data_IF_972174031705
#
_entry.id   IF_972174031705
#
_cell.length_a   1.000
_cell.length_b   1.000
_cell.length_c   1.000
_cell.angle_alpha   90.00
_cell.angle_beta   90.00
_cell.angle_gamma   90.00
#
_symmetry.space_group_name_H-M   'P 1'
#
loop_
_entity.id
_entity.type
_entity.pdbx_description
1 polymer ?
#
# COMPACT_ATOMS: atom_id res chain seq x y z
N UNK A 1 2.93 -16.07 -9.93
CA UNK A 1 3.45 -15.29 -8.66
C UNK A 1 2.92 -15.41 -7.39
N UNK A 2 3.24 -16.79 -6.48
CA UNK A 2 2.21 -17.28 -5.58
C UNK A 2 3.00 -17.44 -4.24
N UNK A 3 4.52 -17.48 -4.05
CA UNK A 3 4.78 -17.40 -2.77
C UNK A 3 5.18 -16.25 -1.79
N UNK A 4 4.87 -15.24 -2.19
CA UNK A 4 5.29 -13.60 -1.36
C UNK A 4 3.75 -13.58 -0.84
N UNK A 5 2.72 -13.32 -1.72
CA UNK A 5 1.24 -13.15 -0.92
C UNK A 5 0.73 -14.04 -0.03
N UNK A 6 1.25 -14.94 -0.27
CA UNK A 6 0.03 -16.22 0.64
C UNK A 6 0.81 -16.26 2.18
N UNK A 7 2.12 -15.66 2.41
CA UNK A 7 2.78 -15.70 3.56
C UNK A 7 2.35 -14.12 4.44
N UNK A 8 2.50 -13.20 3.40
CA UNK A 8 2.64 -12.51 4.06
C UNK A 8 0.99 -11.70 4.72
N UNK A 9 -0.06 -11.56 3.58
CA UNK A 9 -1.32 -11.73 4.43
C UNK A 9 -1.60 -12.06 5.86
N UNK A 10 -1.24 -13.11 6.42
CA UNK A 10 -1.81 -13.63 8.02
C UNK A 10 -0.82 -12.73 8.53
N UNK A 11 0.30 -12.73 8.50
CA UNK A 11 1.41 -12.01 9.15
C UNK A 11 1.37 -10.45 9.53
N UNK A 12 0.30 -9.41 8.33
CA UNK A 12 0.30 -8.39 8.14
C UNK A 12 -1.17 -8.09 9.06
N UNK A 13 -2.50 -9.14 8.94
CA UNK A 13 -3.84 -9.46 9.58
C UNK A 13 -3.60 -9.39 11.03
N UNK A 14 -2.51 -10.30 11.49
CA UNK A 14 -2.61 -10.47 12.79
C UNK A 14 -2.10 -9.34 13.33
N UNK A 15 -1.03 -8.61 13.01
CA UNK A 15 -0.17 -7.32 13.35
C UNK A 15 -1.30 -6.00 13.43
N UNK A 16 -1.98 -5.95 12.80
CA UNK A 16 -2.89 -5.01 12.19
C UNK A 16 -3.81 -5.20 13.64
N UNK A 17 -4.47 -6.62 13.71
CA UNK A 17 -5.66 -6.38 14.49
C UNK A 17 -4.77 -6.26 16.18
N UNK A 18 -3.62 -7.03 16.19
CA UNK A 18 -3.68 -6.87 17.68
C UNK A 18 -2.99 -5.62 17.91
N UNK A 19 -2.37 -4.52 17.13
CA UNK A 19 -2.31 -3.48 17.37
C UNK A 19 -3.21 -2.45 17.56
N UNK A 20 -4.63 -2.92 16.81
CA UNK A 20 -5.79 -2.24 17.03
C UNK A 20 -6.44 -2.69 18.10
N UNK A 21 -6.21 -3.83 18.79
CA UNK A 21 -6.96 -4.33 20.34
C UNK A 21 -6.09 -3.95 20.92
N UNK A 22 -4.69 -3.40 21.49
CA UNK A 22 -3.86 -2.64 22.07
C UNK A 22 -4.48 -0.79 22.17
N UNK A 23 -4.70 -0.13 20.97
CA UNK A 23 -4.99 1.30 20.68
C UNK A 23 -6.74 1.20 20.69
N UNK A 24 -7.36 0.13 20.93
CA UNK A 24 -8.70 0.80 21.04
C UNK A 24 -9.37 1.77 22.03
N UNK A 25 -8.65 1.89 23.06
CA UNK A 25 -8.99 3.02 23.71
C UNK A 25 -8.66 4.38 23.04
N UNK A 26 -7.72 4.69 22.67
CA UNK A 26 -7.23 6.01 21.53
C UNK A 26 -8.10 5.98 20.90
N UNK A 27 -8.92 5.29 19.56
CA UNK A 27 -9.53 5.58 18.56
C UNK A 27 -9.91 6.86 18.07
N UNK A 28 -11.04 7.40 18.79
CA UNK A 28 -11.48 8.71 18.51
C UNK A 28 -10.64 9.93 19.15
N UNK A 29 -9.79 9.82 20.07
CA UNK A 29 -8.37 10.63 20.47
C UNK A 29 -7.82 10.71 18.78
N UNK A 30 -7.20 9.88 18.27
CA UNK A 30 -6.26 9.45 17.23
C UNK A 30 -7.23 9.78 15.68
N UNK A 31 -8.48 10.17 15.55
CA UNK A 31 -8.99 9.80 14.56
C UNK A 31 -8.64 8.17 13.85
N UNK A 32 -8.52 7.06 14.56
CA UNK A 32 -8.52 6.20 13.68
C UNK A 32 -9.95 4.86 13.55
N UNK A 33 -9.84 4.23 12.42
CA UNK A 33 -10.65 3.13 11.78
C UNK A 33 -10.46 2.05 11.73
N UNK A 34 -10.36 0.64 12.49
CA UNK A 34 -9.75 -0.18 12.15
C UNK A 34 -9.64 -0.81 11.06
N UNK A 35 -8.71 -1.20 10.49
CA UNK A 35 -8.71 -1.64 9.03
C UNK A 35 -7.96 -3.26 8.90
N UNK A 36 -8.36 -3.90 8.46
CA UNK A 36 -7.57 -5.64 7.59
C UNK A 36 -7.12 -5.05 6.47
N UNK A 37 -6.34 -6.29 6.08
CA UNK A 37 -5.31 -6.25 5.21
C UNK A 37 -5.70 -7.54 3.87
N UNK A 38 -6.12 -7.73 2.78
CA UNK A 38 -6.67 -8.93 2.00
C UNK A 38 -5.87 -8.63 0.35
N UNK A 39 -6.24 -9.19 -0.22
CA UNK A 39 -6.54 -8.87 -1.82
C UNK A 39 -7.49 -8.10 -2.40
N UNK A 40 -6.86 -7.05 -3.22
CA UNK A 40 -8.03 -6.04 -3.60
C UNK A 40 -9.46 -6.00 -3.88
N UNK A 41 -9.63 -7.15 -3.90
CA UNK A 41 -11.71 -7.49 -4.35
C UNK A 41 -11.99 -7.28 -3.17
N UNK A 42 -11.59 -7.21 -1.92
CA UNK A 42 -12.50 -7.17 -0.62
C UNK A 42 -12.44 -5.28 -0.66
N UNK A 43 -12.14 -4.47 -1.19
CA UNK A 43 -12.39 -3.22 -1.57
C UNK A 43 -13.60 -3.33 -2.92
N UNK A 44 -14.36 -1.81 -2.97
CA UNK A 44 -15.19 -1.39 -3.65
C UNK A 44 -14.19 -1.06 -5.26
N UNK A 45 -14.86 -1.78 -6.11
CA UNK A 45 -14.56 -2.46 -7.40
C UNK A 45 -14.66 -1.16 -8.28
N UNK A 46 -13.94 0.06 -8.65
CA UNK A 46 -14.43 1.15 -9.39
C UNK A 46 -13.58 0.97 -10.75
N UNK A 47 -14.81 1.17 -11.42
CA UNK A 47 -14.81 1.21 -13.27
C UNK A 47 -13.81 -0.42 -13.81
N UNK A 48 -14.31 -1.80 -13.12
CA UNK A 48 -13.53 -2.43 -13.21
C UNK A 48 -12.19 -2.79 -12.78
N UNK A 49 -11.71 -1.43 -12.27
CA UNK A 49 -10.38 -1.82 -12.09
C UNK A 49 -9.65 -2.47 -10.57
N UNK A 50 -9.04 -3.33 -10.64
CA UNK A 50 -8.94 -3.76 -8.91
C UNK A 50 -7.36 -4.23 -9.00
N UNK A 51 -6.85 -2.93 -7.74
CA UNK A 51 -5.53 -3.49 -7.01
C UNK A 51 -5.47 -4.99 -6.93
N UNK A 52 -3.96 -4.96 -7.01
CA UNK A 52 -3.82 -6.53 -6.23
C UNK A 52 -3.93 -6.79 -4.49
N UNK A 53 -3.64 -6.04 -3.93
CA UNK A 53 -4.39 -5.83 -2.19
C UNK A 53 -5.14 -5.19 -1.54
N UNK A 54 -5.51 -4.83 -0.93
CA UNK A 54 -6.05 -3.53 0.03
C UNK A 54 -5.83 -3.86 1.11
N UNK A 55 -6.22 -2.31 1.84
CA UNK A 55 -6.91 -2.31 3.29
C UNK A 55 -7.69 -1.34 3.04
N UNK A 56 -8.91 -2.60 4.07
CA UNK A 56 -10.70 -2.08 4.00
C UNK A 56 -10.62 -1.61 5.57
N UNK A 57 -11.76 -1.38 5.67
CA UNK A 57 -12.16 -0.66 7.17
C UNK A 57 -13.14 -2.40 7.50
N UNK A 58 -12.56 -2.46 8.83
CA UNK A 58 -13.40 -3.75 9.63
C UNK A 58 -15.08 -3.48 9.38
N UNK A 59 -15.93 -4.27 9.49
CA UNK A 59 -17.14 -3.86 9.29
C UNK A 59 -17.89 -3.28 8.08
N UNK A 60 -16.91 -2.64 7.63
CA UNK A 60 -16.94 -1.90 6.19
C UNK A 60 -18.20 -2.47 4.96
N UNK A 61 -18.84 -1.94 4.64
CA UNK A 61 -19.50 -2.84 3.28
C UNK A 61 -18.70 -3.32 1.82
N UNK A 62 -18.82 -4.46 1.86
CA UNK A 62 -17.89 -4.54 0.77
C UNK A 62 -17.89 -3.66 -0.85
N UNK A 63 -19.48 -3.60 -0.86
CA UNK A 63 -19.54 -2.91 -2.41
C UNK A 63 -19.44 -1.63 -2.38
N UNK A 64 -19.27 -0.84 -1.13
CA UNK A 64 -18.95 0.45 -0.98
C UNK A 64 -17.51 0.68 -0.27
N UNK A 65 -16.82 -0.30 0.43
CA UNK A 65 -15.40 0.62 1.25
C UNK A 65 -14.23 0.70 0.39
N UNK A 66 -13.56 1.63 0.15
CA UNK A 66 -12.39 2.44 -0.39
C UNK A 66 -11.11 1.56 -0.26
N UNK A 67 -10.58 1.33 -0.95
CA UNK A 67 -9.49 0.67 -0.28
C UNK A 67 -8.30 1.80 0.12
N UNK A 68 -8.12 2.10 1.38
CA UNK A 68 -7.39 2.84 2.05
C UNK A 68 -5.59 3.11 1.90
N UNK A 69 -5.43 2.12 1.00
CA UNK A 69 -4.03 2.15 0.86
C UNK A 69 -3.85 0.89 -0.43
N UNK A 70 -4.07 1.20 -1.61
CA UNK A 70 -3.59 0.47 -2.93
C UNK A 70 -2.42 0.01 -2.61
N UNK A 71 -1.72 -1.32 -2.74
CA UNK A 71 -0.75 -2.20 -3.72
C UNK A 71 -0.63 -2.67 -4.93
N UNK A 72 -0.11 -2.66 -5.56
CA UNK A 72 0.44 -2.97 -6.89
C UNK A 72 1.64 -4.03 -6.43
N UNK A 73 1.03 -5.13 -7.11
CA UNK A 73 2.44 -6.08 -7.03
C UNK A 73 2.70 -6.42 -8.55
N UNK A 74 4.40 -6.49 -8.35
CA UNK A 74 4.88 -6.41 -9.45
C UNK A 74 6.16 -7.91 -9.23
N UNK A 75 6.50 -8.46 -10.40
CA UNK A 75 7.74 -9.15 -10.41
C UNK A 75 9.12 -8.17 -10.87
N UNK A 76 10.06 -8.35 -10.27
CA UNK A 76 11.28 -7.10 -10.51
C UNK A 76 11.90 -6.89 -11.62
N UNK A 77 11.84 -7.85 -12.00
CA UNK A 77 12.35 -7.69 -13.49
C UNK A 77 10.95 -6.64 -14.35
N UNK A 78 9.74 -6.05 -13.66
CA UNK A 78 9.21 -5.31 -14.09
C UNK A 78 9.32 -3.92 -13.53
N UNK A 79 9.53 -4.13 -12.16
CA UNK A 79 9.49 -2.63 -11.42
C UNK A 79 10.95 -3.10 -10.17
N UNK A 80 11.48 -2.12 -10.11
CA UNK A 80 12.77 -1.88 -9.30
C UNK A 80 12.56 -0.54 -8.67
N UNK A 81 13.37 0.31 -8.11
CA UNK A 81 13.49 1.51 -7.49
C UNK A 81 14.59 2.07 -7.95
N UNK A 82 15.43 0.97 -8.27
CA UNK A 82 17.05 1.00 -9.18
C UNK A 82 16.76 1.84 -10.57
N UNK A 83 15.26 0.94 -10.79
CA UNK A 83 15.20 1.62 -12.38
C UNK A 83 14.70 3.32 -12.88
N UNK A 84 14.80 3.95 -11.40
CA UNK A 84 14.50 5.08 -11.89
C UNK A 84 15.37 5.99 -12.15
N UNK A 85 16.54 5.71 -12.01
CA UNK A 85 18.07 6.07 -12.64
C UNK A 85 18.30 5.34 -13.51
N UNK A 86 17.49 4.31 -14.27
CA UNK A 86 17.84 3.87 -15.59
C UNK A 86 18.03 5.24 -16.54
N UNK A 87 19.18 5.23 -17.59
CA UNK A 87 19.55 5.69 -18.87
C UNK A 87 18.53 5.43 -20.04
N UNK A 88 18.31 3.92 -19.81
CA UNK A 88 17.57 3.77 -20.95
C UNK A 88 16.10 3.70 -20.72
N UNK A 89 15.51 4.87 -21.80
CA UNK A 89 13.86 5.37 -22.17
C UNK A 89 12.87 3.99 -21.51
N UNK A 90 13.16 3.04 -22.39
CA UNK A 90 12.42 1.66 -21.97
C UNK A 90 11.99 1.12 -21.14
N UNK A 91 13.19 1.69 -19.69
CA UNK A 91 13.03 1.34 -18.37
C UNK A 91 12.43 2.19 -17.70
N UNK A 92 13.14 3.40 -18.06
CA UNK A 92 12.11 4.38 -17.25
C UNK A 92 10.88 4.80 -17.45
N UNK A 93 10.19 4.50 -18.56
CA UNK A 93 8.93 4.17 -19.07
C UNK A 93 8.09 3.36 -18.66
N UNK A 94 8.77 1.98 -17.75
CA UNK A 94 8.03 0.94 -17.58
C UNK A 94 7.84 1.32 -15.95
N UNK A 95 8.97 1.86 -15.42
CA UNK A 95 9.18 2.41 -14.33
C UNK A 95 8.15 3.07 -13.67
N UNK A 96 7.70 4.39 -14.75
CA UNK A 96 6.67 5.56 -14.39
C UNK A 96 5.20 5.08 -14.61
N UNK A 97 5.34 3.80 -15.38
CA UNK A 97 3.46 3.10 -15.85
C UNK A 97 3.16 2.45 -14.60
N UNK A 98 4.08 1.87 -13.82
CA UNK A 98 3.71 1.10 -12.93
C UNK A 98 3.34 2.23 -11.89
N UNK A 99 3.70 3.39 -11.51
CA UNK A 99 3.55 4.22 -10.70
C UNK A 99 2.29 5.19 -11.15
N UNK A 100 1.90 5.28 -12.51
CA UNK A 100 1.07 5.35 -12.79
C UNK A 100 -0.57 5.09 -12.74
N UNK A 101 -0.29 3.63 -13.15
CA UNK A 101 -1.45 2.95 -12.88
C UNK A 101 -1.91 3.04 -11.30
N UNK A 102 -0.47 2.34 -10.01
CA UNK A 102 -1.18 2.69 -8.76
C UNK A 102 -1.33 4.04 -8.39
N UNK A 103 -1.44 5.19 -8.81
CA UNK A 103 -1.22 6.45 -8.59
C UNK A 103 -3.35 6.46 -9.23
N UNK A 104 -3.62 5.96 -9.99
CA UNK A 104 -4.83 6.19 -10.90
C UNK A 104 -5.66 5.00 -9.85
N UNK A 105 -5.43 3.69 -9.00
CA UNK A 105 -5.82 3.34 -8.28
C UNK A 105 -5.95 3.95 -6.75
N UNK A 106 -4.65 4.92 -5.93
CA UNK A 106 -4.80 5.74 -5.53
C UNK A 106 -5.93 7.22 -5.20
N UNK A 107 -5.93 7.51 -6.58
CA UNK A 107 -7.10 8.56 -6.72
C UNK A 107 -8.43 7.88 -7.41
N UNK A 108 -8.68 6.67 -7.44
CA UNK A 108 -10.24 6.41 -7.42
C UNK A 108 -10.85 5.72 -5.86
N UNK A 109 -9.97 5.49 -5.11
CA UNK A 109 -9.79 5.22 -3.74
C UNK A 109 -10.11 6.12 -2.92
N UNK A 110 -9.65 7.26 -2.87
CA UNK A 110 -8.96 8.63 -2.43
C UNK A 110 -8.01 7.94 -1.69
N UNK A 111 -7.13 7.57 -2.00
CA UNK A 111 -6.13 7.21 -0.88
C UNK A 111 -4.80 7.91 -1.28
N UNK A 112 -4.20 8.36 0.33
CA UNK A 112 -2.97 9.12 0.19
C UNK A 112 -1.85 8.14 -0.12
N UNK A 113 -1.98 7.57 0.60
CA UNK A 113 -0.53 6.37 0.44
C UNK A 113 -1.11 4.92 -0.17
N UNK A 114 -0.36 4.44 -1.01
CA UNK A 114 -0.03 3.41 -1.45
C UNK A 114 0.95 2.69 -1.45
N UNK A 115 1.75 1.31 -2.29
CA UNK A 115 2.80 0.93 -2.58
C UNK A 115 2.86 -0.18 -4.25
N UNK A 116 3.80 -0.34 -3.67
CA UNK A 116 4.38 -1.47 -5.08
C UNK A 116 5.59 -2.26 -4.16
N UNK A 117 5.09 -3.68 -4.20
CA UNK A 117 5.63 -5.13 -3.68
C UNK A 117 6.10 -5.65 -5.11
N UNK A 118 7.66 -6.11 -4.50
CA UNK A 118 8.03 -7.28 -5.56
C UNK A 118 8.49 -8.12 -4.77
N UNK A 119 9.14 -9.23 -5.71
CA UNK A 119 10.02 -10.12 -4.93
C UNK A 119 11.00 -10.22 -4.23
N UNK A 120 11.73 -8.64 -4.18
CA UNK A 120 12.89 -8.44 -4.09
C UNK A 120 12.68 -7.25 -3.11
N UNK A 121 11.56 -6.57 -3.08
CA UNK A 121 11.71 -5.12 -2.41
C UNK A 121 10.09 -4.39 -2.40
N UNK A 122 10.29 -3.74 -1.50
CA UNK A 122 8.57 -2.92 -1.15
C UNK A 122 8.71 -1.88 -1.16
N UNK A 123 8.34 -0.65 -2.11
CA UNK A 123 8.56 1.05 -1.92
C UNK A 123 7.36 1.21 -1.08
N UNK A 124 7.12 2.21 -0.59
CA UNK A 124 5.78 3.15 0.07
C UNK A 124 5.92 4.57 -0.85
N UNK A 125 4.69 4.54 -1.80
CA UNK A 125 4.13 5.72 -2.56
C UNK A 125 2.97 6.53 -1.82
N UNK A 126 3.26 7.80 -1.52
CA UNK A 126 2.81 8.83 -0.99
C UNK A 126 2.47 10.20 -2.13
N UNK A 127 1.18 10.28 -2.47
CA UNK A 127 0.38 11.35 -3.04
C UNK A 127 0.56 12.70 -2.45
N UNK A 128 1.22 13.74 -3.35
CA UNK A 128 1.99 15.18 -2.76
C UNK A 128 0.73 15.76 -3.06
N UNK A 129 -0.13 15.48 -3.96
CA UNK A 129 -0.81 16.53 -4.64
C UNK A 129 -2.46 15.92 -5.47
N UNK A 130 -3.53 16.52 -5.85
CA UNK A 130 -4.33 16.18 -7.06
C UNK A 130 -3.90 16.50 -8.36
N UNK A 131 -2.64 16.52 -8.23
CA UNK A 131 -1.81 17.17 -10.15
C UNK A 131 -1.17 15.51 -10.41
N UNK A 132 -0.59 14.68 -9.43
CA UNK A 132 -0.17 13.13 -9.73
C UNK A 132 1.26 13.43 -9.65
N UNK A 133 1.67 14.54 -8.47
CA UNK A 133 3.30 14.30 -7.72
C UNK A 133 2.79 13.11 -7.33
N UNK A 134 3.93 12.23 -6.86
CA UNK A 134 4.67 11.07 -6.16
C UNK A 134 5.78 11.38 -5.30
N UNK A 135 5.54 10.93 -3.88
CA UNK A 135 6.82 10.44 -3.27
C UNK A 135 6.92 9.24 -2.95
N UNK A 136 7.60 8.64 -3.71
CA UNK A 136 8.58 7.20 -3.41
C UNK A 136 9.66 7.31 -2.49
N UNK A 137 9.33 6.05 -1.34
CA UNK A 137 10.17 5.62 -0.98
C UNK A 137 11.48 5.10 -1.34
N UNK A 138 12.70 5.40 -0.62
CA UNK A 138 14.04 4.20 -1.33
C UNK A 138 13.03 2.26 -1.36
N UNK A 139 13.84 1.25 -2.07
CA UNK A 139 13.30 0.14 -1.86
C UNK A 139 13.53 -0.39 -0.49
N UNK A 140 12.60 -1.40 -0.41
CA UNK A 140 13.14 -1.72 0.93
C UNK A 140 13.18 -3.34 0.87
N UNK A 141 14.70 -3.74 0.86
CA UNK A 141 14.75 -4.93 0.15
C UNK A 141 14.29 -6.28 1.48
N UNK A 142 13.68 -7.30 0.91
CA UNK A 142 13.11 -8.63 1.30
C UNK A 142 13.94 -9.28 3.05
N UNK A 143 15.53 -8.95 2.55
CA UNK A 143 15.86 -9.35 3.83
C UNK A 143 16.35 -8.36 4.47
N UNK A 144 15.47 -7.05 4.81
CA UNK A 144 16.36 -5.97 5.54
C UNK A 144 15.43 -6.30 6.84
N UNK A 145 15.60 -5.96 7.64
CA UNK A 145 15.46 -6.50 8.85
C UNK A 145 16.27 -6.15 10.41
N UNK A 146 16.10 -6.07 11.22
CA UNK A 146 17.22 -6.07 12.77
C UNK A 146 16.52 -4.63 13.43
N UNK A 147 17.66 -4.10 14.89
CA UNK A 147 17.06 -3.20 15.13
C UNK A 147 17.94 -1.99 14.08
N UNK A 148 17.12 -0.61 13.93
CA UNK A 148 17.13 0.57 13.29
C UNK A 148 17.26 0.25 11.86
N UNK A 149 16.61 -0.82 11.46
CA UNK A 149 16.41 -1.25 9.98
C UNK A 149 14.69 -1.46 9.69
N UNK A 150 14.47 -1.00 8.15
CA UNK A 150 12.86 -1.08 8.12
C UNK A 150 12.65 -2.33 7.32
N UNK A 151 12.00 -3.09 7.98
CA UNK A 151 11.52 -4.57 7.52
C UNK A 151 10.32 -4.54 6.80
N UNK A 152 10.20 -5.38 5.86
CA UNK A 152 9.38 -5.06 4.62
C UNK A 152 7.75 -5.51 5.85
N UNK A 153 8.00 -5.92 6.18
CA UNK A 153 6.19 -6.46 7.46
C UNK A 153 6.33 -5.47 8.22
N UNK A 154 7.46 -4.91 9.00
CA UNK A 154 7.00 -2.99 9.22
C UNK A 154 6.63 -2.26 8.75
N UNK A 155 7.42 -2.21 7.07
CA UNK A 155 6.65 -1.21 6.44
C UNK A 155 5.31 -1.40 5.78
N UNK A 156 4.59 -2.31 5.77
CA UNK A 156 3.52 -2.61 5.44
C UNK A 156 2.52 -2.36 6.39
N UNK A 157 2.66 -2.95 7.99
CA UNK A 157 1.76 -2.56 8.80
C UNK A 157 2.04 -0.51 9.32
N UNK A 158 3.14 -0.23 9.07
CA UNK A 158 3.11 0.95 8.98
C UNK A 158 2.39 1.60 7.73
N UNK A 159 2.10 1.52 6.68
CA UNK A 159 1.08 1.68 5.64
C UNK A 159 0.24 1.38 6.12
N UNK A 160 -0.61 0.11 6.87
CA UNK A 160 -1.78 0.04 7.43
C UNK A 160 -1.95 1.20 8.49
N UNK A 161 -1.22 1.05 9.44
CA UNK A 161 -1.63 2.79 10.19
C UNK A 161 -1.80 4.05 10.07
N UNK A 162 -1.13 4.27 8.88
CA UNK A 162 -1.57 5.27 8.31
C UNK A 162 -2.55 5.47 7.51
N UNK A 163 -2.95 4.63 6.97
CA UNK A 163 -4.48 3.74 5.93
C UNK A 163 -5.59 4.20 6.83
N UNK A 164 -5.17 3.74 8.13
CA UNK A 164 -6.20 4.18 9.00
C UNK A 164 -6.74 5.16 10.08
N UNK A 165 -6.01 6.00 9.52
CA UNK A 165 -6.39 7.53 9.98
C UNK A 165 -7.50 7.71 9.31
N UNK A 166 -8.55 8.38 9.46
CA UNK A 166 -9.63 9.09 9.21
C UNK A 166 -9.51 10.35 8.13
N UNK A 167 -8.50 10.70 7.95
CA UNK A 167 -7.59 12.39 7.85
C UNK A 167 -7.09 11.54 6.51
N UNK A 168 -6.82 10.22 6.20
CA UNK A 168 -6.24 9.69 5.11
C UNK A 168 -6.65 9.74 3.86
N UNK A 169 -7.27 10.89 3.27
CA UNK A 169 -7.76 10.97 1.95
C UNK A 169 -6.54 12.08 1.14
N UNK A 170 -6.90 11.39 -0.06
CA UNK A 170 -6.16 12.44 -1.10
C UNK A 170 -6.73 13.45 -0.83
N UNK A 171 -6.09 14.60 -2.05
CA UNK A 171 -6.69 16.13 -1.75
C UNK A 171 -8.28 15.93 -2.28
N UNK A 172 -9.06 16.49 -2.03
CA UNK A 172 -10.16 17.09 -2.31
C UNK A 172 -10.10 18.10 -3.19
#
# INVERSE_FOLDING_TARGET
>A
MSIAGASLLPRVRWSLRAAFEQLAPEFALRQLSPITFDGGSAADIIDLYRPDTAFVVVGGNPASCPNRAPGDLKVSWKWEFSMRFSQHSIVQREYKQALAQLNFYMRQNNARYGYILTNTEFAAVKRLDGRGRLAVSIGIPWVNGGEGQMSLLLALWYIGMLAAENTNRAFS
#
